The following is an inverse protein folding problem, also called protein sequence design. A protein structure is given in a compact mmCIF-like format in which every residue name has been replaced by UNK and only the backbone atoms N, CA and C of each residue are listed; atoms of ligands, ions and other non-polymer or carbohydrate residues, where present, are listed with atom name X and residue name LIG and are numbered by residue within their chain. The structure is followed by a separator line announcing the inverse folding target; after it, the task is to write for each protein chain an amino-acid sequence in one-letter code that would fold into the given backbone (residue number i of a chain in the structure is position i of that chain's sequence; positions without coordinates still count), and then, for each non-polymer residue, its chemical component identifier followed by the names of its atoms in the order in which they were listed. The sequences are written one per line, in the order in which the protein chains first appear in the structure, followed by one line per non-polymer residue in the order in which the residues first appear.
data_IF_519296670548
#
_entry.id   IF_519296670548
#
_cell.length_a   1.000
_cell.length_b   1.000
_cell.length_c   1.000
_cell.angle_alpha   90.00
_cell.angle_beta   90.00
_cell.angle_gamma   90.00
#
_symmetry.space_group_name_H-M   'P 1'
#
loop_
_entity.id
_entity.type
_entity.pdbx_description
1 polymer ?
#
# COMPACT_ATOMS: atom_id res chain seq x y z
N UNK A 1 12.16 -25.86 71.23
CA UNK A 1 11.17 -26.50 72.02
C UNK A 1 9.92 -25.56 71.83
N UNK A 2 8.45 -25.48 71.62
CA UNK A 2 7.43 -25.29 71.55
C UNK A 2 6.73 -24.58 70.45
N UNK A 3 5.78 -24.82 69.93
CA UNK A 3 4.52 -24.30 69.24
C UNK A 3 3.37 -23.62 69.71
N UNK A 4 3.05 -22.72 69.61
CA UNK A 4 1.90 -22.62 68.99
C UNK A 4 1.12 -21.15 68.02
N UNK A 5 0.55 -21.90 67.45
CA UNK A 5 -0.99 -22.08 66.93
C UNK A 5 -2.13 -20.64 67.54
N UNK A 6 -2.20 -20.44 65.97
CA UNK A 6 -3.19 -19.06 65.51
C UNK A 6 -4.31 -19.52 64.79
N UNK A 7 -5.52 -19.44 65.42
CA UNK A 7 -7.13 -20.90 64.68
C UNK A 7 -7.66 -19.21 64.27
N UNK A 8 -8.48 -19.24 62.98
CA UNK A 8 -9.74 -18.47 62.13
C UNK A 8 -9.99 -19.68 61.28
N UNK A 9 -11.29 -20.40 61.72
CA UNK A 9 -12.79 -19.78 61.87
C UNK A 9 -13.26 -19.33 60.17
N UNK A 10 -14.08 -19.79 60.24
CA UNK A 10 -15.12 -18.70 59.22
C UNK A 10 -14.98 -19.19 57.76
N UNK A 11 -15.94 -20.10 56.54
CA UNK A 11 -17.64 -19.82 56.92
C UNK A 11 -18.12 -20.83 55.77
N UNK A 12 -19.19 -21.47 56.08
CA UNK A 12 -19.99 -21.65 55.20
C UNK A 12 -20.14 -21.90 53.76
N UNK A 13 -20.68 -22.88 53.28
CA UNK A 13 -20.99 -23.62 51.98
C UNK A 13 -22.09 -22.81 51.46
N UNK A 14 -22.24 -22.33 50.45
CA UNK A 14 -23.62 -22.17 49.96
C UNK A 14 -23.06 -22.49 48.31
N UNK A 15 -23.79 -23.79 47.83
CA UNK A 15 -24.56 -24.22 46.55
C UNK A 15 -24.97 -22.92 46.35
N UNK A 16 -24.93 -22.90 44.57
CA UNK A 16 -25.67 -22.00 44.05
C UNK A 16 -25.28 -22.82 42.35
N UNK A 17 -26.55 -23.27 42.00
CA UNK A 17 -27.03 -24.03 40.49
C UNK A 17 -26.86 -23.12 40.10
N UNK A 18 -26.05 -23.12 38.57
CA UNK A 18 -26.05 -22.66 37.33
C UNK A 18 -27.45 -23.34 36.82
N UNK A 19 -27.97 -22.10 36.55
CA UNK A 19 -29.31 -22.68 35.62
C UNK A 19 -29.13 -21.60 34.54
N UNK A 20 -29.28 -23.44 33.57
CA UNK A 20 -28.70 -22.95 32.36
C UNK A 20 -29.76 -21.69 31.29
N UNK A 21 -29.42 -20.59 31.27
CA UNK A 21 -30.23 -19.81 30.20
C UNK A 21 -29.80 -20.73 28.88
N UNK A 22 -30.69 -21.22 28.23
CA UNK A 22 -31.12 -21.27 26.87
C UNK A 22 -31.44 -20.14 25.99
N UNK A 23 -30.15 -20.22 25.01
CA UNK A 23 -30.75 -18.79 24.10
C UNK A 23 -31.59 -19.54 23.44
N UNK A 24 -32.38 -18.39 23.01
CA UNK A 24 -33.38 -18.29 21.59
C UNK A 24 -33.13 -18.92 20.34
N UNK A 25 -33.45 -19.62 19.99
CA UNK A 25 -32.88 -20.03 18.46
C UNK A 25 -32.72 -18.68 17.49
N UNK A 26 -31.49 -18.38 16.99
CA UNK A 26 -31.63 -17.87 15.85
C UNK A 26 -32.97 -17.52 14.71
N UNK A 27 -33.18 -16.61 14.17
CA UNK A 27 -34.73 -16.57 13.23
C UNK A 27 -33.80 -16.72 12.06
N UNK A 28 -33.97 -18.18 11.84
CA UNK A 28 -33.82 -18.42 10.49
C UNK A 28 -34.01 -20.27 10.59
N UNK A 29 -35.31 -20.61 10.48
CA UNK A 29 -36.01 -21.52 10.32
C UNK A 29 -35.28 -21.83 8.98
N UNK A 30 -35.09 -23.46 8.77
CA UNK A 30 -35.17 -24.60 7.00
C UNK A 30 -36.30 -24.52 6.69
N UNK A 31 -35.97 -24.26 5.19
CA UNK A 31 -36.84 -24.71 4.53
C UNK A 31 -35.88 -25.34 3.33
N UNK A 32 -35.19 -26.79 3.19
CA UNK A 32 -35.53 -27.46 2.65
C UNK A 32 -36.80 -27.86 1.80
N UNK A 33 -37.91 -27.55 0.91
CA UNK A 33 -37.96 -28.84 -0.25
C UNK A 33 -38.27 -27.90 -1.49
N UNK A 34 -38.10 -28.03 -2.50
CA UNK A 34 -38.42 -28.16 -4.02
C UNK A 34 -39.13 -26.48 -4.47
N UNK A 35 -38.41 -26.20 -5.38
CA UNK A 35 -39.08 -25.16 -6.51
C UNK A 35 -37.90 -24.40 -7.13
N UNK A 36 -37.95 -24.08 -8.54
CA UNK A 36 -37.17 -23.91 -9.63
C UNK A 36 -36.99 -22.24 -8.82
N UNK A 37 -36.00 -21.29 -9.00
CA UNK A 37 -35.11 -19.90 -9.52
C UNK A 37 -34.08 -19.69 -8.75
N UNK A 38 -32.89 -20.24 -9.40
CA UNK A 38 -31.76 -19.19 -8.75
C UNK A 38 -31.51 -18.20 -9.23
N UNK A 39 -32.54 -17.33 -9.57
CA UNK A 39 -31.99 -15.86 -9.46
C UNK A 39 -30.82 -15.63 -9.24
N UNK A 40 -29.87 -15.06 -10.26
CA UNK A 40 -28.44 -15.46 -10.01
C UNK A 40 -27.88 -13.63 -9.20
N UNK A 41 -27.87 -13.87 -7.71
CA UNK A 41 -27.27 -12.94 -7.33
C UNK A 41 -26.24 -12.19 -8.12
N UNK A 42 -26.66 -11.35 -8.94
CA UNK A 42 -25.37 -10.69 -9.62
C UNK A 42 -25.35 -9.24 -8.57
N UNK A 43 -24.39 -10.10 -8.16
CA UNK A 43 -23.52 -8.68 -7.44
C UNK A 43 -23.15 -7.87 -8.68
N UNK A 44 -22.81 -6.63 -8.32
CA UNK A 44 -22.33 -5.66 -9.47
C UNK A 44 -21.24 -6.02 -9.38
N UNK A 45 -20.31 -6.54 -10.90
CA UNK A 45 -19.19 -6.57 -11.20
C UNK A 45 -18.57 -5.66 -10.62
N UNK A 46 -17.73 -5.52 -9.70
CA UNK A 46 -16.34 -4.32 -9.00
C UNK A 46 -15.83 -4.05 -10.06
N UNK A 47 -15.60 -2.99 -10.06
CA UNK A 47 -15.14 -2.54 -11.62
C UNK A 47 -13.05 -3.12 -11.73
N UNK A 48 -12.89 -3.50 -10.46
CA UNK A 48 -11.40 -4.08 -10.59
C UNK A 48 -11.03 -5.09 -10.88
N UNK A 49 -12.16 -5.81 -11.61
CA UNK A 49 -12.04 -7.20 -11.29
C UNK A 49 -11.73 -7.57 -12.87
N UNK A 50 -11.79 -6.66 -14.00
CA UNK A 50 -12.20 -6.79 -15.90
C UNK A 50 -10.28 -7.17 -16.31
N UNK A 51 -9.06 -5.80 -15.50
CA UNK A 51 -8.34 -6.05 -16.36
C UNK A 51 -7.14 -6.70 -15.78
N UNK A 52 -6.14 -8.10 -16.46
CA UNK A 52 -5.51 -8.14 -16.66
C UNK A 52 -4.01 -7.25 -16.46
N UNK A 53 -3.29 -7.40 -15.86
CA UNK A 53 -1.97 -6.34 -15.67
C UNK A 53 -1.19 -6.81 -17.00
N UNK A 54 -0.87 -5.79 -17.81
CA UNK A 54 -0.09 -6.02 -19.06
C UNK A 54 1.53 -5.34 -18.51
N UNK A 55 1.63 -5.29 -17.28
CA UNK A 55 3.12 -5.86 -17.11
C UNK A 55 2.99 -5.46 -15.11
N UNK A 56 3.95 -6.29 -14.81
CA UNK A 56 4.22 -6.72 -13.49
C UNK A 56 5.59 -6.66 -13.04
N UNK A 57 5.59 -6.01 -11.92
CA UNK A 57 7.23 -5.65 -11.51
C UNK A 57 7.20 -6.25 -10.04
N UNK A 58 8.74 -6.47 -9.17
CA UNK A 58 8.37 -6.62 -8.38
C UNK A 58 9.89 -5.92 -7.58
N UNK A 59 9.31 -4.82 -6.26
CA UNK A 59 10.15 -4.12 -5.67
C UNK A 59 11.13 -5.01 -4.87
N UNK A 60 12.40 -4.93 -4.48
CA UNK A 60 12.95 -5.72 -3.63
C UNK A 60 13.96 -5.04 -3.02
N UNK A 61 14.75 -5.08 -1.59
CA UNK A 61 15.43 -4.10 -1.21
C UNK A 61 16.56 -4.95 -0.79
N UNK A 62 18.33 -4.53 -1.17
CA UNK A 62 19.17 -4.82 -1.33
C UNK A 62 19.75 -4.88 0.12
N UNK A 63 18.98 -4.34 0.85
CA UNK A 63 20.40 -3.85 2.23
C UNK A 63 18.44 -3.85 3.11
N UNK A 64 20.04 -4.30 4.56
CA UNK A 64 18.78 -3.59 5.46
C UNK A 64 17.81 -2.51 6.05
N UNK A 65 19.21 -1.31 5.46
CA UNK A 65 18.75 -0.11 5.70
C UNK A 65 17.39 0.12 5.08
N UNK A 66 17.02 -0.97 4.04
CA UNK A 66 15.61 -0.47 2.90
C UNK A 66 15.79 1.20 2.26
N UNK A 67 17.17 1.24 1.98
CA UNK A 67 17.11 2.84 0.89
C UNK A 67 17.77 1.92 -0.49
N UNK A 68 18.10 1.13 -0.72
CA UNK A 68 18.44 0.77 -1.70
C UNK A 68 17.55 -0.32 -2.48
N UNK A 69 16.33 -0.25 -3.67
CA UNK A 69 16.03 -1.19 -4.25
C UNK A 69 16.39 -1.78 -5.51
N UNK A 70 15.89 -3.21 -5.70
CA UNK A 70 16.13 -3.35 -7.40
C UNK A 70 13.96 -3.65 -8.22
N UNK A 71 13.95 -3.46 -9.27
CA UNK A 71 13.30 -3.33 -9.69
C UNK A 71 13.49 -4.25 -10.62
N UNK A 72 12.41 -5.25 -10.75
CA UNK A 72 12.60 -6.48 -11.54
C UNK A 72 11.47 -6.92 -12.22
N UNK A 73 11.27 -7.06 -13.50
CA UNK A 73 10.02 -8.29 -14.06
C UNK A 73 9.75 -8.99 -12.79
N UNK A 74 8.57 -9.61 -13.01
CA UNK A 74 7.80 -10.94 -12.15
C UNK A 74 8.40 -12.12 -12.60
N UNK A 75 7.89 -12.01 -14.30
CA UNK A 75 8.02 -12.93 -15.37
C UNK A 75 9.87 -13.45 -15.46
N UNK A 76 10.86 -12.47 -14.73
CA UNK A 76 12.01 -12.29 -15.26
C UNK A 76 12.84 -11.88 -13.89
N UNK A 77 12.82 -12.01 -12.52
CA UNK A 77 13.44 -11.23 -11.33
C UNK A 77 15.00 -11.28 -11.57
N UNK A 78 15.55 -11.95 -11.96
CA UNK A 78 17.29 -12.57 -11.94
C UNK A 78 17.67 -11.00 -12.68
N UNK A 79 17.39 -10.13 -13.70
CA UNK A 79 17.50 -9.00 -14.39
C UNK A 79 16.91 -8.14 -14.19
N UNK A 80 17.59 -7.29 -12.85
CA UNK A 80 16.71 -5.93 -12.46
C UNK A 80 16.71 -4.93 -13.47
N UNK A 81 15.65 -4.10 -14.13
CA UNK A 81 15.24 -3.36 -14.69
C UNK A 81 15.68 -1.55 -14.44
N UNK A 82 15.79 -1.66 -13.37
CA UNK A 82 15.82 -0.39 -12.52
C UNK A 82 16.12 -0.19 -11.10
N UNK A 83 17.43 0.49 -10.43
CA UNK A 83 17.65 0.84 -9.30
C UNK A 83 16.99 1.89 -8.63
N UNK A 84 16.35 2.08 -7.70
CA UNK A 84 15.92 2.83 -7.17
C UNK A 84 16.35 3.27 -5.20
N UNK A 85 17.36 4.35 -4.94
CA UNK A 85 18.01 4.98 -3.83
C UNK A 85 17.46 5.96 -3.55
N UNK A 86 17.48 5.52 -2.02
CA UNK A 86 16.71 6.64 -1.03
C UNK A 86 17.94 7.10 -0.37
N UNK A 87 18.09 8.72 0.19
CA UNK A 87 18.84 9.17 0.46
C UNK A 87 18.06 10.24 1.77
N UNK A 88 18.72 10.70 3.00
CA UNK A 88 18.11 11.71 3.75
C UNK A 88 18.16 13.19 2.56
N UNK A 89 19.42 13.49 2.11
CA UNK A 89 19.77 14.91 1.50
C UNK A 89 19.03 14.46 0.05
N UNK A 90 18.83 16.42 -0.60
CA UNK A 90 18.53 16.04 -2.03
C UNK A 90 19.74 15.24 -2.93
N UNK A 91 19.08 14.77 -3.72
CA UNK A 91 17.73 14.33 -4.16
C UNK A 91 17.48 13.29 -3.16
N UNK A 92 16.32 13.23 -2.53
CA UNK A 92 16.04 12.27 -2.04
C UNK A 92 15.27 11.00 -1.91
N UNK A 93 15.18 10.68 -3.45
CA UNK A 93 15.05 9.42 -4.08
C UNK A 93 15.63 9.81 -5.62
N UNK A 94 16.57 8.56 -5.81
CA UNK A 94 17.08 8.33 -7.68
C UNK A 94 16.89 6.96 -8.19
N UNK A 95 16.10 7.23 -9.12
CA UNK A 95 15.65 6.08 -10.10
C UNK A 95 17.04 6.01 -10.99
N UNK A 96 17.23 4.81 -11.59
CA UNK A 96 18.08 4.59 -12.13
C UNK A 96 17.83 3.22 -13.42
N UNK A 97 17.65 2.99 -14.54
CA UNK A 97 17.90 2.11 -15.42
C UNK A 97 19.04 1.39 -15.08
N UNK A 98 18.85 0.10 -15.11
CA UNK A 98 20.42 -0.77 -14.76
C UNK A 98 20.61 -0.74 -16.17
N UNK A 99 20.29 -0.62 -17.72
CA UNK A 99 21.11 -0.86 -18.90
C UNK A 99 21.65 0.80 -18.97
N UNK A 100 21.54 1.68 -18.29
CA UNK A 100 22.60 2.98 -18.11
C UNK A 100 22.82 3.68 -16.74
N UNK A 101 23.46 3.11 -15.99
CA UNK A 101 23.94 3.52 -14.58
C UNK A 101 24.39 4.84 -14.70
N UNK A 102 24.83 5.38 -15.12
CA UNK A 102 25.54 6.49 -15.22
C UNK A 102 24.06 8.06 -15.48
N UNK A 103 23.25 7.24 -15.82
CA UNK A 103 22.04 8.40 -16.67
C UNK A 103 20.88 8.44 -15.12
N UNK A 104 20.62 9.26 -14.55
CA UNK A 104 19.50 9.36 -13.51
C UNK A 104 18.29 9.30 -14.79
N UNK A 105 17.51 8.22 -14.43
CA UNK A 105 15.57 8.46 -14.90
C UNK A 105 15.25 9.35 -14.26
N UNK A 106 15.13 9.18 -13.06
CA UNK A 106 14.14 10.20 -12.30
C UNK A 106 14.90 10.69 -11.06
N UNK A 107 14.63 12.00 -10.48
CA UNK A 107 14.79 11.98 -8.89
C UNK A 107 13.55 13.03 -8.31
N UNK A 108 13.50 12.72 -7.27
CA UNK A 108 12.34 13.33 -5.99
C UNK A 108 12.92 13.73 -5.21
N UNK A 109 12.40 15.17 -4.82
CA UNK A 109 12.73 16.04 -4.02
C UNK A 109 11.39 16.10 -2.99
N UNK A 110 11.28 15.44 -1.34
CA UNK A 110 10.73 16.63 -0.60
C UNK A 110 10.39 17.41 -0.30
N UNK A 111 9.58 17.96 0.44
CA UNK A 111 9.31 19.53 0.59
C UNK A 111 8.87 19.28 2.24
N UNK A 112 9.79 19.92 3.22
CA UNK A 112 9.00 19.88 4.88
C UNK A 112 8.10 20.58 5.22
N UNK A 113 7.89 21.69 5.10
CA UNK A 113 6.77 22.89 4.75
C UNK A 113 5.89 23.17 3.98
N UNK A 114 5.86 22.50 3.01
CA UNK A 114 4.80 22.20 1.77
C UNK A 114 4.50 20.79 1.42
N UNK A 115 2.84 21.06 1.74
CA UNK A 115 2.40 19.33 1.13
C UNK A 115 2.55 18.82 -0.12
N UNK A 116 3.70 19.11 -0.54
CA UNK A 116 4.23 18.70 -2.25
C UNK A 116 5.62 17.97 -2.56
N UNK A 117 5.98 17.48 -3.91
CA UNK A 117 6.37 16.33 -4.05
C UNK A 117 7.16 16.83 -5.01
N UNK A 118 8.45 17.17 -5.46
CA UNK A 118 8.80 18.09 -7.00
C UNK A 118 9.61 16.05 -7.22
N UNK A 119 9.44 15.90 -8.65
CA UNK A 119 9.96 14.41 -9.17
C UNK A 119 10.30 15.21 -10.27
N UNK A 120 11.44 14.84 -10.86
CA UNK A 120 11.95 15.22 -11.86
C UNK A 120 12.25 14.21 -12.77
N UNK A 121 11.76 14.10 -14.26
CA UNK A 121 11.53 12.71 -14.92
C UNK A 121 12.58 13.17 -16.24
N UNK A 122 13.92 12.49 -16.62
CA UNK A 122 14.74 13.04 -17.68
C UNK A 122 15.16 14.39 -17.68
N UNK A 123 15.10 15.03 -16.75
CA UNK A 123 15.21 16.35 -16.09
C UNK A 123 14.17 17.36 -16.21
N UNK A 124 12.90 17.05 -16.40
CA UNK A 124 11.38 17.39 -16.53
C UNK A 124 10.77 17.69 -15.24
N UNK A 125 10.59 18.61 -15.05
CA UNK A 125 10.08 18.73 -13.55
C UNK A 125 8.23 18.76 -13.52
N UNK A 126 7.74 18.13 -12.62
CA UNK A 126 6.69 17.80 -12.31
C UNK A 126 5.92 17.36 -11.07
N UNK A 127 5.20 17.99 -10.03
CA UNK A 127 4.86 18.27 -9.02
C UNK A 127 3.49 17.84 -8.43
N UNK A 128 3.85 16.30 -7.64
CA UNK A 128 3.00 16.01 -6.96
C UNK A 128 1.95 16.82 -5.99
N UNK A 129 0.84 17.15 -5.98
CA UNK A 129 0.23 18.14 -4.53
C UNK A 129 -0.41 16.81 -4.10
N UNK A 130 0.29 17.48 -2.53
CA UNK A 130 -0.60 16.01 -1.60
C UNK A 130 -1.41 16.74 -1.06
N UNK A 131 -2.86 15.96 -1.46
CA UNK A 131 -3.96 16.74 0.07
C UNK A 131 -3.67 16.50 1.23
N UNK A 132 -3.74 17.24 2.16
CA UNK A 132 -3.34 17.36 3.67
C UNK A 132 -4.61 16.20 3.99
N UNK A 133 -4.19 15.17 5.02
CA UNK A 133 -5.02 14.19 5.61
C UNK A 133 -5.29 13.18 5.00
N UNK A 134 -5.48 13.41 3.61
CA UNK A 134 -6.04 11.99 2.53
C UNK A 134 -5.27 10.85 1.53
N UNK A 135 -3.81 11.13 2.11
CA UNK A 135 -3.24 10.25 1.57
C UNK A 135 -3.17 10.12 0.01
N UNK A 136 -3.78 11.29 -0.59
CA UNK A 136 -4.21 11.47 -1.91
C UNK A 136 -3.28 12.48 -2.65
N UNK A 137 -2.63 12.41 -4.06
CA UNK A 137 -1.61 12.70 -4.95
C UNK A 137 -2.61 13.37 -5.97
N UNK A 138 -2.37 14.85 -6.44
CA UNK A 138 -2.28 14.65 -7.95
C UNK A 138 -1.18 15.30 -8.38
N UNK A 139 -1.38 15.03 -9.70
CA UNK A 139 -0.58 16.03 -10.87
C UNK A 139 -0.50 15.55 -12.33
N UNK A 140 -0.15 16.71 -13.07
CA UNK A 140 -0.63 16.67 -14.41
C UNK A 140 0.91 15.85 -15.08
N UNK A 141 0.18 14.79 -15.77
CA UNK A 141 0.97 13.87 -16.35
C UNK A 141 2.07 14.16 -17.75
N UNK A 142 2.98 14.39 -17.51
CA UNK A 142 3.92 15.02 -18.94
C UNK A 142 3.54 14.02 -20.13
N UNK A 143 3.73 12.49 -19.97
CA UNK A 143 3.17 11.79 -20.97
C UNK A 143 1.95 11.81 -21.59
N UNK A 144 1.04 11.66 -20.61
CA UNK A 144 -0.72 12.05 -21.11
C UNK A 144 -1.24 13.44 -21.31
N UNK A 145 -0.69 14.63 -21.09
CA UNK A 145 -1.23 15.59 -20.98
C UNK A 145 -2.84 15.78 -20.23
N UNK A 146 -2.83 14.59 -18.94
CA UNK A 146 -4.00 14.68 -18.10
C UNK A 146 -3.37 14.47 -16.29
N UNK A 147 -4.71 15.34 -15.83
CA UNK A 147 -4.27 15.23 -14.85
C UNK A 147 -4.19 13.66 -14.16
N UNK A 148 -3.45 13.18 -13.28
CA UNK A 148 -3.76 11.89 -12.51
C UNK A 148 -3.62 12.31 -11.06
N UNK A 149 -4.58 11.32 -10.50
CA UNK A 149 -4.76 11.22 -9.15
C UNK A 149 -4.07 9.60 -8.25
N UNK A 150 -3.14 9.82 -7.44
CA UNK A 150 -2.68 8.96 -6.52
C UNK A 150 -3.24 8.72 -5.80
N UNK A 151 -3.96 7.64 -5.19
CA UNK A 151 -5.15 7.43 -3.92
C UNK A 151 -4.39 6.01 -3.34
N UNK A 152 -3.99 6.39 -1.95
CA UNK A 152 -4.19 5.51 -0.74
C UNK A 152 -5.17 4.50 0.07
N UNK A 153 -5.16 3.08 -0.49
CA UNK A 153 -6.47 2.50 -0.09
C UNK A 153 -5.55 1.97 1.20
N UNK A 154 -4.38 2.14 1.59
CA UNK A 154 -3.88 1.46 3.23
C UNK A 154 -5.18 1.15 4.15
N UNK A 155 -4.64 -0.25 4.26
CA UNK A 155 -5.26 -1.47 5.17
C UNK A 155 -4.32 -1.03 6.72
N UNK A 156 -4.53 -1.54 7.77
CA UNK A 156 -3.46 -1.78 9.22
C UNK A 156 -2.75 -2.89 8.42
N UNK A 157 -2.24 -3.52 7.61
CA UNK A 157 -1.28 -4.53 7.65
C UNK A 157 -0.60 -3.93 5.68
N UNK A 158 -1.46 -3.55 5.20
CA UNK A 158 -1.05 -3.21 3.77
C UNK A 158 -1.05 -1.98 3.25
N UNK A 159 0.08 -1.38 2.61
CA UNK A 159 0.08 -0.51 1.71
C UNK A 159 -0.45 -0.34 0.53
N UNK A 160 -1.44 -0.17 0.02
CA UNK A 160 -2.24 0.06 -1.23
C UNK A 160 -2.09 1.27 -2.28
N UNK A 161 -1.61 1.09 -3.23
CA UNK A 161 -1.54 2.56 -3.84
C UNK A 161 -2.10 2.62 -5.33
N UNK A 162 -3.17 3.03 -5.66
CA UNK A 162 -3.56 3.09 -6.70
C UNK A 162 -3.65 4.75 -7.85
N UNK A 163 -3.21 4.77 -9.04
CA UNK A 163 -2.85 6.27 -9.76
C UNK A 163 -3.91 5.28 -11.08
N UNK A 164 -5.07 6.64 -11.27
CA UNK A 164 -6.56 6.31 -11.45
C UNK A 164 -6.32 7.87 -12.50
N UNK A 165 -7.15 7.77 -13.44
CA UNK A 165 -7.76 8.53 -14.44
C UNK A 165 -9.03 9.63 -14.04
N UNK A 166 -9.43 10.66 -14.25
CA UNK A 166 -10.58 11.18 -13.73
C UNK A 166 -12.26 9.96 -13.49
N UNK A 167 -11.56 9.23 -14.56
CA UNK A 167 -12.68 8.59 -14.29
C UNK A 167 -12.55 7.55 -13.72
N UNK A 168 -11.68 7.47 -12.91
CA UNK A 168 -10.96 6.22 -11.93
C UNK A 168 -10.66 4.86 -12.40
N UNK A 169 -10.27 5.15 -13.62
CA UNK A 169 -9.69 3.60 -14.14
C UNK A 169 -8.69 3.68 -13.50
N UNK A 170 -7.96 2.68 -13.04
CA UNK A 170 -6.06 2.32 -13.00
C UNK A 170 -5.48 2.58 -13.83
N UNK A 171 -4.53 3.17 -14.16
CA UNK A 171 -3.25 2.73 -14.82
C UNK A 171 -1.93 2.01 -14.23
N UNK A 172 -1.95 2.21 -13.10
CA UNK A 172 -0.95 1.36 -12.01
C UNK A 172 -1.60 1.05 -10.46
N UNK A 173 -1.41 -0.21 -10.03
CA UNK A 173 -0.99 -0.26 -8.64
C UNK A 173 -0.39 -0.74 -8.22
N UNK A 174 0.58 0.04 -6.68
CA UNK A 174 1.73 -0.31 -6.09
C UNK A 174 1.24 -1.12 -4.54
N UNK A 175 1.06 -2.72 -4.29
CA UNK A 175 1.07 -2.72 -3.30
C UNK A 175 2.23 -3.64 -2.65
N UNK A 176 2.21 -3.36 -1.21
CA UNK A 176 3.14 -3.80 -0.16
C UNK A 176 3.15 -3.70 1.07
N UNK A 177 3.29 -4.63 1.79
CA UNK A 177 3.33 -5.22 3.36
C UNK A 177 3.92 -3.91 4.05
N UNK A 178 3.33 -3.31 4.84
CA UNK A 178 3.86 -2.33 5.96
C UNK A 178 5.23 -2.86 7.01
N UNK A 179 5.21 -4.19 7.07
CA UNK A 179 6.19 -4.29 8.23
C UNK A 179 7.29 -5.63 7.84
N UNK A 180 8.03 -5.27 6.50
CA UNK A 180 9.30 -5.80 6.21
C UNK A 180 9.56 -5.32 5.11
N UNK A 181 10.94 -4.44 4.90
CA UNK A 181 11.83 -4.40 3.77
C UNK A 181 12.21 -5.36 3.01
N UNK A 182 12.15 -6.92 3.90
CA UNK A 182 12.35 -8.15 3.04
C UNK A 182 11.09 -8.59 2.27
N UNK A 183 10.46 -8.34 2.45
CA UNK A 183 8.60 -9.08 1.26
C UNK A 183 8.37 -7.46 0.57
N UNK A 184 9.12 -8.35 -0.67
CA UNK A 184 9.09 -7.15 -2.24
C UNK A 184 7.47 -6.87 -2.41
N UNK A 185 7.74 -5.34 -2.55
CA UNK A 185 6.07 -4.71 -3.29
C UNK A 185 6.18 -5.22 -4.58
N UNK A 186 4.83 -5.18 -5.02
CA UNK A 186 4.22 -4.87 -6.40
C UNK A 186 4.16 -4.36 -6.95
N UNK A 187 4.26 -3.87 -8.32
CA UNK A 187 3.73 -2.88 -8.89
C UNK A 187 3.05 -3.59 -9.99
N UNK A 188 1.93 -3.42 -10.21
CA UNK A 188 1.16 -3.79 -11.48
C UNK A 188 0.50 -2.43 -12.58
N UNK A 189 0.51 -2.94 -13.65
CA UNK A 189 0.31 -1.74 -14.73
C UNK A 189 -0.73 -2.27 -15.32
N UNK A 190 -1.72 -0.95 -16.15
CA UNK A 190 -2.91 -1.56 -16.43
C UNK A 190 -2.99 -0.89 -17.86
N UNK A 191 -3.52 -1.64 -18.77
CA UNK A 191 -4.51 -0.73 -20.39
C UNK A 191 -3.17 -0.37 -21.39
N UNK A 192 -3.27 -0.56 -22.35
CA UNK A 192 -2.66 -0.66 -23.28
C UNK A 192 -1.80 0.67 -23.64
N UNK A 193 -2.42 1.58 -23.28
CA UNK A 193 -1.75 3.21 -23.13
C UNK A 193 -0.44 2.85 -22.48
N UNK A 194 -0.49 1.96 -21.35
CA UNK A 194 1.11 2.19 -20.36
C UNK A 194 1.76 1.04 -21.24
N UNK A 195 1.21 -0.31 -21.70
CA UNK A 195 2.12 -1.00 -22.48
C UNK A 195 2.65 -0.78 -23.25
N UNK A 196 2.49 0.16 -23.63
CA UNK A 196 3.16 0.76 -25.20
C UNK A 196 3.90 2.04 -24.55
N UNK A 197 4.23 2.38 -23.70
CA UNK A 197 4.70 3.80 -24.00
C UNK A 197 5.44 3.65 -21.91
N UNK A 198 6.63 3.87 -22.46
CA UNK A 198 7.88 3.26 -21.63
C UNK A 198 8.35 4.95 -20.87
N UNK A 199 7.70 5.91 -21.49
CA UNK A 199 8.14 7.53 -20.57
C UNK A 199 6.58 7.12 -19.57
N UNK A 200 5.50 6.82 -19.75
CA UNK A 200 4.17 7.14 -18.91
C UNK A 200 4.95 6.22 -17.92
N UNK A 201 5.35 4.25 -18.22
CA UNK A 201 5.70 3.74 -16.98
C UNK A 201 7.04 4.45 -16.30
N UNK A 202 7.59 4.95 -16.56
CA UNK A 202 8.85 5.60 -15.59
C UNK A 202 8.46 6.32 -14.87
N UNK A 203 7.49 7.69 -15.22
CA UNK A 203 6.45 8.25 -14.40
C UNK A 203 5.67 7.71 -13.48
N UNK A 204 5.18 6.48 -14.08
CA UNK A 204 3.93 6.24 -13.25
C UNK A 204 4.85 5.57 -11.63
N UNK A 205 6.22 4.81 -12.27
CA UNK A 205 6.78 4.10 -11.00
C UNK A 205 7.58 5.46 -10.52
N UNK A 206 8.12 6.75 -10.59
CA UNK A 206 8.67 7.64 -10.01
C UNK A 206 7.77 8.61 -9.43
N UNK A 207 6.75 8.62 -10.05
CA UNK A 207 6.17 9.08 -8.86
C UNK A 207 4.77 8.11 -7.69
N UNK A 208 4.81 6.98 -7.94
CA UNK A 208 4.39 6.42 -6.95
C UNK A 208 4.88 5.59 -6.15
N UNK A 209 6.55 5.59 -6.09
CA UNK A 209 7.40 5.87 -5.09
C UNK A 209 7.88 6.92 -4.64
N UNK A 210 7.17 7.93 -4.87
CA UNK A 210 7.78 9.17 -4.45
C UNK A 210 6.28 9.21 -3.44
N UNK A 211 5.61 9.11 -3.67
CA UNK A 211 4.17 8.88 -2.45
C UNK A 211 3.90 8.00 -1.59
N UNK A 212 4.91 6.81 -1.95
CA UNK A 212 4.79 5.91 -0.97
C UNK A 212 5.94 6.27 0.13
N UNK A 213 7.07 6.93 -0.24
CA UNK A 213 8.10 7.59 0.34
C UNK A 213 7.79 8.44 1.20
N UNK A 214 6.75 9.20 0.46
CA UNK A 214 6.29 10.57 1.20
C UNK A 214 5.77 9.98 2.49
N UNK A 215 4.60 9.04 2.01
CA UNK A 215 3.34 8.24 3.20
C UNK A 215 4.59 7.48 4.34
N UNK A 216 5.42 6.57 3.84
CA UNK A 216 6.62 6.42 5.23
C UNK A 216 6.93 7.37 6.13
N UNK A 217 7.33 8.52 5.39
CA UNK A 217 8.00 10.00 5.78
C UNK A 217 7.11 10.59 6.79
N UNK A 218 5.82 10.47 6.17
CA UNK A 218 4.76 11.38 7.17
C UNK A 218 4.16 10.52 8.65
N UNK A 219 4.34 9.30 8.08
CA UNK A 219 3.97 8.00 9.12
C UNK A 219 4.83 8.29 10.52
N UNK A 220 6.22 8.83 10.04
CA UNK A 220 7.16 8.31 10.99
C UNK A 220 7.49 9.40 11.87
N UNK A 221 7.16 11.06 11.45
CA UNK A 221 7.04 11.59 11.94
C UNK A 221 5.63 12.04 13.05
N UNK A 222 4.75 11.56 12.68
CA UNK A 222 3.73 11.44 13.64
C UNK A 222 3.64 10.16 14.74
N UNK A 223 4.18 9.21 14.61
CA UNK A 223 5.02 8.82 16.05
C UNK A 223 5.91 9.42 17.11
N UNK A 224 6.65 9.89 16.20
CA UNK A 224 7.87 11.36 17.37
C UNK A 224 7.38 12.26 17.73
N UNK A 225 6.04 12.52 17.37
CA UNK A 225 5.19 13.84 17.85
C UNK A 225 4.42 13.05 19.29
N UNK A 226 3.38 12.14 19.50
CA UNK A 226 3.03 11.42 20.34
C UNK A 226 3.98 10.80 21.55
N UNK A 227 5.09 10.97 21.40
CA UNK A 227 6.24 10.37 22.24
C UNK A 227 6.80 11.61 23.06
N UNK A 228 6.57 12.82 23.32
CA UNK A 228 7.34 13.93 24.00
C UNK A 228 5.67 14.37 24.62
#
# INVERSE_FOLDING_TARGET
MSAILGKASEKHLHRTSYEEYERPPPPYSNYNDQGQEASSLTFPSQPYHGQAPCHSFQLQATNWLCNKFLISDMNNSNTPLYTLKTKIRKPHMILKATSSPDTELATVEFHTLRPKVDVYIHGEKLTLSMKKFSYTATYESAALHKTLVWKSNSHWKTFDLDCVDDNSMPFVQISSAYYSCKQGSQIQFFGDVVKNNSVLMSELIATGLAMAQYINLMASTTVAASST
#
